data_IF_626896718289
#
_entry.id   IF_626896718289
#
_cell.length_a   1.000
_cell.length_b   1.000
_cell.length_c   1.000
_cell.angle_alpha   90.00
_cell.angle_beta   90.00
_cell.angle_gamma   90.00
#
_symmetry.space_group_name_H-M   'P 1'
#
loop_
_entity.id
_entity.type
_entity.pdbx_description
1 polymer ?
#
# COMPACT_ATOMS: atom_id res chain seq x y z
N UNK A 1 3.64 -4.30 0.05
CA UNK A 1 4.35 -5.12 -1.15
C UNK A 1 5.16 -3.67 -1.84
N UNK A 2 6.19 -3.92 -1.90
CA UNK A 2 7.62 -3.18 -2.64
C UNK A 2 7.52 -2.76 -3.92
N UNK A 3 8.04 -1.48 -4.86
CA UNK A 3 7.98 -1.58 -6.29
C UNK A 3 9.39 -1.66 -6.20
N UNK A 4 10.38 -2.25 -5.28
CA UNK A 4 11.75 -2.93 -5.57
C UNK A 4 12.08 -3.56 -6.17
N UNK A 5 12.94 -3.84 -6.56
CA UNK A 5 13.55 -5.10 -7.07
C UNK A 5 13.92 -6.17 -7.03
N UNK A 6 14.60 -7.60 -7.58
CA UNK A 6 14.53 -8.61 -6.70
C UNK A 6 16.37 -8.36 -6.32
N UNK A 7 16.82 -8.15 -7.08
CA UNK A 7 17.80 -7.48 -6.38
C UNK A 7 18.85 -6.79 -5.39
N UNK A 8 17.27 -6.10 -4.62
CA UNK A 8 17.38 -5.99 -3.37
C UNK A 8 16.96 -6.57 -2.66
N UNK A 9 16.50 -8.11 -2.40
CA UNK A 9 15.78 -8.86 -1.53
C UNK A 9 16.87 -8.72 -0.02
N UNK A 10 17.98 -9.38 -0.68
CA UNK A 10 19.45 -9.46 0.49
C UNK A 10 19.42 -8.51 1.92
N UNK A 11 19.44 -6.99 1.12
CA UNK A 11 19.60 -5.65 1.72
C UNK A 11 17.96 -5.45 2.40
N UNK A 12 17.27 -5.91 2.07
CA UNK A 12 16.24 -5.48 2.43
C UNK A 12 15.51 -6.69 3.29
N UNK A 13 15.94 -7.96 3.34
CA UNK A 13 15.81 -9.12 4.14
C UNK A 13 16.71 -8.50 5.97
N UNK A 14 17.88 -8.39 5.32
CA UNK A 14 19.17 -7.67 6.58
C UNK A 14 18.57 -6.42 7.09
N UNK A 15 17.47 -5.47 6.23
CA UNK A 15 17.46 -3.90 7.12
C UNK A 15 15.88 -4.79 7.83
N UNK A 16 15.28 -5.68 7.53
CA UNK A 16 13.71 -5.55 8.26
C UNK A 16 14.88 -6.29 9.51
N UNK A 17 15.50 -7.81 9.44
CA UNK A 17 16.35 -7.83 10.92
C UNK A 17 16.79 -6.89 11.77
N UNK A 18 17.64 -5.95 11.43
CA UNK A 18 18.36 -4.54 12.15
C UNK A 18 17.55 -3.90 12.32
N UNK A 19 16.00 -3.20 12.08
CA UNK A 19 15.31 -2.71 12.22
C UNK A 19 13.97 -3.68 13.17
N UNK A 20 14.13 -4.62 13.54
CA UNK A 20 13.43 -5.78 14.49
C UNK A 20 12.43 -6.16 13.45
N UNK A 21 11.82 -5.70 12.51
CA UNK A 21 10.30 -5.67 12.05
C UNK A 21 10.00 -7.07 12.12
N UNK A 22 8.63 -7.57 11.63
CA UNK A 22 8.05 -8.84 11.55
C UNK A 22 9.06 -9.28 10.56
N UNK A 23 8.99 -10.66 10.48
CA UNK A 23 9.41 -11.27 8.87
C UNK A 23 7.80 -11.68 8.13
N UNK A 24 8.31 -11.32 7.09
CA UNK A 24 6.63 -11.24 5.86
C UNK A 24 7.38 -11.69 4.52
N UNK A 25 6.19 -11.64 3.52
CA UNK A 25 6.52 -12.35 2.23
C UNK A 25 7.33 -10.66 1.54
N UNK A 26 8.16 -10.93 0.68
CA UNK A 26 8.90 -9.99 -0.52
C UNK A 26 8.30 -10.08 -1.59
N UNK A 27 6.69 -9.33 -2.12
CA UNK A 27 6.61 -9.43 -3.28
C UNK A 27 7.03 -7.98 -4.18
N UNK A 28 8.43 -8.57 -4.88
CA UNK A 28 9.38 -7.46 -5.43
C UNK A 28 9.08 -7.92 -6.96
N UNK A 29 9.41 -6.57 -7.59
CA UNK A 29 9.80 -6.44 -9.15
C UNK A 29 10.79 -7.25 -9.90
N UNK A 30 10.35 -7.82 -10.86
CA UNK A 30 11.78 -8.10 -12.09
C UNK A 30 12.02 -6.82 -12.68
N UNK A 31 13.51 -7.24 -12.65
CA UNK A 31 14.12 -6.25 -13.91
C UNK A 31 13.64 -6.03 -14.77
N UNK A 32 12.74 -4.76 -15.54
CA UNK A 32 12.49 -4.92 -16.64
C UNK A 32 13.67 -4.99 -17.66
N UNK A 33 13.90 -5.58 -18.63
CA UNK A 33 15.28 -5.56 -19.73
C UNK A 33 14.87 -4.26 -20.48
N UNK A 34 15.37 -3.38 -20.58
CA UNK A 34 15.85 -2.06 -21.53
C UNK A 34 14.82 -1.97 -22.61
N UNK A 35 14.30 -3.57 -23.33
CA UNK A 35 13.44 -3.69 -24.12
C UNK A 35 12.06 -3.43 -24.25
N UNK A 36 11.99 -3.64 -22.99
CA UNK A 36 10.85 -3.75 -22.73
C UNK A 36 10.00 -1.99 -21.84
N UNK A 37 11.00 -1.29 -21.42
CA UNK A 37 10.44 -0.03 -21.30
C UNK A 37 10.11 0.70 -22.48
N UNK A 38 10.78 0.53 -23.89
CA UNK A 38 9.93 1.55 -24.89
C UNK A 38 8.84 1.14 -25.10
N UNK A 39 8.12 -0.26 -25.01
CA UNK A 39 6.73 -0.68 -25.91
C UNK A 39 5.85 -0.65 -24.00
N UNK A 40 5.57 -0.14 -23.27
CA UNK A 40 4.77 0.29 -21.98
C UNK A 40 4.99 1.41 -21.33
N UNK A 41 4.30 2.57 -21.72
CA UNK A 41 4.50 3.60 -20.95
C UNK A 41 2.84 3.26 -19.54
N UNK A 42 1.97 2.20 -19.14
CA UNK A 42 1.16 2.34 -18.39
C UNK A 42 1.40 0.68 -17.51
N UNK A 43 2.06 0.22 -17.91
CA UNK A 43 2.26 -1.24 -17.11
C UNK A 43 2.70 -1.07 -15.44
N UNK A 44 3.36 -0.44 -15.21
CA UNK A 44 3.83 -0.54 -13.55
C UNK A 44 2.63 -0.50 -12.52
N UNK A 45 1.24 -0.15 -12.68
CA UNK A 45 0.43 -0.10 -11.54
C UNK A 45 -0.44 -1.04 -11.63
N UNK A 46 -0.78 -1.57 -12.87
CA UNK A 46 -1.80 -2.62 -13.29
C UNK A 46 -1.39 -4.05 -12.64
N UNK A 47 0.14 -4.27 -12.47
CA UNK A 47 0.85 -5.05 -11.98
C UNK A 47 0.76 -5.42 -10.59
N UNK A 48 0.94 -3.87 -9.97
CA UNK A 48 0.78 -4.02 -8.48
C UNK A 48 -1.09 -4.24 -7.97
N UNK A 49 -2.15 -3.97 -8.45
CA UNK A 49 -2.94 -4.32 -8.59
C UNK A 49 -3.56 -5.25 -8.38
N UNK A 50 -2.78 -5.87 -9.50
CA UNK A 50 -3.50 -7.19 -9.96
C UNK A 50 -2.65 -8.64 -9.05
N UNK A 51 -1.92 -8.01 -8.37
CA UNK A 51 -1.25 -9.36 -6.83
C UNK A 51 -1.84 -8.63 -6.17
N UNK A 52 -2.37 -7.39 -5.65
CA UNK A 52 -2.93 -7.37 -4.24
C UNK A 52 -4.35 -7.71 -4.37
N UNK A 53 -5.25 -7.81 -5.82
CA UNK A 53 -6.56 -8.50 -5.67
C UNK A 53 -6.47 -10.08 -5.69
N UNK A 54 -5.08 -10.59 -6.53
CA UNK A 54 -5.01 -12.00 -6.49
C UNK A 54 -4.85 -12.69 -4.56
N UNK A 55 -3.93 -11.86 -3.93
CA UNK A 55 -3.62 -12.41 -2.69
C UNK A 55 -5.08 -12.24 -1.80
N UNK A 56 -6.26 -11.02 -2.14
CA UNK A 56 -7.40 -11.05 -1.75
C UNK A 56 -8.51 -12.06 -2.06
N UNK A 57 -8.00 -12.19 -2.97
CA UNK A 57 -9.27 -13.47 -3.56
C UNK A 57 -9.24 -15.08 -3.02
N UNK A 58 -6.92 -14.94 -2.89
CA UNK A 58 -6.42 -16.21 -2.00
C UNK A 58 -6.87 -16.48 -0.14
N UNK A 59 -7.09 -15.45 0.00
CA UNK A 59 -7.78 -15.15 1.67
C UNK A 59 -9.00 -14.21 1.65
N UNK A 60 -10.13 -14.84 1.24
CA UNK A 60 -11.17 -13.86 1.29
C UNK A 60 -11.92 -13.96 2.73
N UNK A 61 -11.74 -14.28 3.83
CA UNK A 61 -11.80 -14.41 5.19
C UNK A 61 -10.32 -13.80 6.07
N UNK A 62 -9.59 -12.85 5.57
CA UNK A 62 -8.61 -12.27 6.12
C UNK A 62 -9.15 -11.09 6.22
N UNK A 63 -8.25 -9.89 6.57
CA UNK A 63 -8.63 -8.81 7.06
C UNK A 63 -7.51 -8.08 6.46
N UNK A 64 -7.32 -6.78 5.55
CA UNK A 64 -6.02 -6.45 5.47
C UNK A 64 -5.70 -5.24 6.00
N UNK A 65 -4.53 -4.54 6.44
CA UNK A 65 -4.09 -3.00 6.38
C UNK A 65 -3.10 -2.70 5.40
N UNK A 66 -3.34 -1.81 4.46
CA UNK A 66 -2.29 -1.16 3.57
C UNK A 66 -1.71 -0.20 4.11
N UNK A 67 -0.49 -0.09 3.86
CA UNK A 67 0.35 1.09 4.39
C UNK A 67 1.21 1.72 2.76
N UNK A 68 0.97 2.86 2.83
CA UNK A 68 1.62 3.28 1.21
C UNK A 68 2.11 4.78 1.08
N UNK A 69 2.27 5.59 0.12
CA UNK A 69 2.74 6.89 0.27
C UNK A 69 2.17 7.38 -0.96
N UNK A 70 2.41 8.63 -0.56
CA UNK A 70 1.76 9.42 -1.88
C UNK A 70 2.47 9.97 -3.07
N UNK A 71 3.60 9.48 -3.09
CA UNK A 71 4.76 10.08 -3.88
C UNK A 71 4.52 9.46 -5.41
N UNK A 72 3.88 7.84 -5.33
CA UNK A 72 3.24 6.82 -6.51
C UNK A 72 1.74 7.27 -6.55
N UNK A 73 1.10 6.19 -6.72
CA UNK A 73 -0.11 5.57 -7.05
C UNK A 73 -0.80 4.98 -6.22
N UNK A 74 -0.05 4.99 -4.58
CA UNK A 74 -0.73 3.89 -4.13
C UNK A 74 -2.27 4.15 -3.57
N UNK A 75 -2.05 5.51 -3.24
CA UNK A 75 -3.72 6.12 -2.80
C UNK A 75 -5.15 5.96 -3.90
N UNK A 76 -4.52 5.71 -5.49
CA UNK A 76 -5.34 5.43 -6.21
C UNK A 76 -6.08 3.90 -6.16
N UNK A 77 -4.48 3.05 -6.27
CA UNK A 77 -4.91 1.69 -6.16
C UNK A 77 -5.60 1.20 -4.68
N UNK A 78 -4.98 1.83 -3.74
CA UNK A 78 -5.77 1.44 -2.62
C UNK A 78 -7.43 1.47 -2.56
N UNK A 79 -7.37 3.02 -3.18
CA UNK A 79 -9.14 3.24 -3.24
C UNK A 79 -9.93 2.49 -4.02
N UNK A 80 -9.23 1.67 -4.94
CA UNK A 80 -9.77 1.17 -5.96
C UNK A 80 -9.88 0.09 -5.65
N UNK A 81 -9.29 -0.79 -4.46
CA UNK A 81 -9.41 -1.90 -4.20
C UNK A 81 -10.19 -2.01 -2.88
N UNK A 82 -10.33 -0.98 -2.45
CA UNK A 82 -11.19 -1.11 -1.32
C UNK A 82 -12.87 -0.77 -2.17
N UNK A 83 -12.90 0.41 -2.82
CA UNK A 83 -14.37 -0.19 -3.80
C UNK A 83 -14.61 -1.84 -4.17
N UNK A 84 -13.78 -2.17 -4.30
CA UNK A 84 -13.98 -3.67 -4.77
C UNK A 84 -14.33 -4.79 -3.70
N UNK A 85 -13.41 -4.43 -2.69
CA UNK A 85 -13.42 -5.70 -1.66
C UNK A 85 -13.27 -4.69 -0.33
N UNK A 86 -14.23 -4.06 -0.02
CA UNK A 86 -14.90 -3.14 1.62
C UNK A 86 -14.66 -3.96 2.57
N UNK A 87 -14.93 -5.29 2.25
CA UNK A 87 -15.44 -6.06 3.83
C UNK A 87 -13.87 -6.78 4.17
N UNK A 88 -12.66 -6.92 3.30
CA UNK A 88 -11.70 -7.36 3.78
C UNK A 88 -10.51 -6.75 4.22
N UNK A 89 -11.03 -4.80 4.05
CA UNK A 89 -9.66 -4.35 3.96
C UNK A 89 -10.20 -3.50 5.46
N UNK A 90 -9.67 -3.24 6.06
CA UNK A 90 -9.63 -3.04 7.82
C UNK A 90 -9.19 -1.35 7.52
N UNK A 91 -8.38 -0.98 6.71
CA UNK A 91 -7.30 0.39 7.12
C UNK A 91 -6.63 0.12 6.26
N UNK A 92 -6.20 2.12 5.49
CA UNK A 92 -5.98 2.19 4.84
C UNK A 92 -4.81 3.71 5.49
N UNK A 93 -3.90 3.35 5.16
CA UNK A 93 -2.38 4.62 5.75
C UNK A 93 -1.85 5.38 4.72
N UNK A 94 -1.85 6.34 4.54
CA UNK A 94 -0.52 7.12 3.19
C UNK A 94 -0.10 8.10 3.85
N UNK A 95 1.39 7.67 4.23
CA UNK A 95 2.63 8.55 4.05
C UNK A 95 2.45 9.92 3.55
N UNK A 96 2.22 11.19 3.76
CA UNK A 96 2.33 12.26 3.06
C UNK A 96 3.87 13.11 2.89
N UNK A 97 4.33 12.42 2.05
CA UNK A 97 5.41 12.70 1.25
C UNK A 97 6.16 13.94 0.23
N UNK A 98 5.03 14.17 -0.56
CA UNK A 98 4.23 15.05 -1.53
C UNK A 98 3.10 15.76 -1.30
N UNK A 99 3.59 16.73 -0.47
CA UNK A 99 2.31 17.86 -0.08
C UNK A 99 1.50 18.83 -0.85
N UNK A 100 2.08 18.56 -2.31
CA UNK A 100 1.37 19.23 -3.59
C UNK A 100 0.38 17.93 -4.12
N UNK A 101 0.18 16.77 -3.77
CA UNK A 101 -0.66 15.83 -3.72
C UNK A 101 -1.78 15.50 -2.82
N UNK A 102 -1.59 16.56 -1.51
CA UNK A 102 -1.80 16.10 -0.47
C UNK A 102 -4.10 16.13 -0.26
N UNK A 103 -4.00 17.47 -1.08
CA UNK A 103 -5.32 17.41 -1.24
C UNK A 103 -6.63 16.42 -2.25
N UNK A 104 -5.46 15.84 -3.40
CA UNK A 104 -6.23 14.91 -4.00
C UNK A 104 -6.21 13.43 -3.41
N UNK A 105 -5.08 13.09 -2.40
CA UNK A 105 -4.50 12.42 -1.96
C UNK A 105 -6.20 11.88 -0.81
N UNK A 106 -6.44 13.24 -0.01
CA UNK A 106 -7.41 13.17 0.92
C UNK A 106 -8.74 13.12 0.50
N UNK A 107 -8.80 13.49 -0.82
CA UNK A 107 -10.33 13.26 -1.74
C UNK A 107 -10.22 11.48 -1.78
N UNK A 108 -9.06 10.73 -2.25
CA UNK A 108 -9.24 9.20 -2.64
C UNK A 108 -9.80 8.82 -1.19
N UNK A 109 -8.74 9.28 -0.24
CA UNK A 109 -8.97 8.57 1.63
C UNK A 109 -10.30 8.75 1.72
N UNK A 110 -11.28 9.76 1.39
CA UNK A 110 -12.18 10.19 1.69
C UNK A 110 -13.31 8.87 0.82
N UNK A 111 -13.02 8.57 -0.06
CA UNK A 111 -13.97 7.51 -0.52
C UNK A 111 -13.58 6.70 -0.07
N UNK A 112 -12.58 5.68 0.53
CA UNK A 112 -12.59 4.76 1.79
C UNK A 112 -12.95 4.98 2.49
N UNK A 113 -12.95 5.69 3.38
CA UNK A 113 -13.94 5.99 4.32
C UNK A 113 -15.36 6.16 4.27
N UNK A 114 -16.00 6.69 3.32
CA UNK A 114 -17.24 5.98 2.84
C UNK A 114 -17.84 4.88 2.48
N UNK A 115 -16.54 3.63 2.27
CA UNK A 115 -16.95 2.59 2.63
C UNK A 115 -17.12 1.85 3.70
N UNK A 116 -16.84 2.54 4.74
CA UNK A 116 -16.82 1.92 6.50
C UNK A 116 -15.21 1.20 6.85
N UNK A 117 -14.44 1.87 5.66
CA UNK A 117 -12.62 1.25 6.16
C UNK A 117 -12.24 2.84 6.39
N UNK A 118 -11.26 2.40 7.75
CA UNK A 118 -10.34 3.26 8.05
C UNK A 118 -9.54 3.69 7.31
N UNK A 119 -8.84 5.41 7.33
CA UNK A 119 -8.17 6.13 6.54
C UNK A 119 -7.71 7.38 7.24
N UNK A 120 -5.84 6.90 6.64
CA UNK A 120 -5.51 8.04 7.73
C UNK A 120 -4.18 8.47 6.47
N UNK A 121 -4.49 9.79 6.30
CA UNK A 121 -3.03 10.45 5.58
C UNK A 121 -2.43 11.22 6.79
N UNK A 122 -0.63 10.39 6.81
CA UNK A 122 -0.20 11.52 8.05
C UNK A 122 1.45 11.57 7.41
N UNK A 123 2.00 12.58 8.81
CA UNK A 123 3.12 13.01 8.38
C UNK A 123 3.92 12.32 9.18
N UNK A 124 3.56 11.57 10.24
CA UNK A 124 4.73 11.26 11.61
C UNK A 124 3.39 9.98 11.97
N UNK A 125 4.42 9.22 12.53
CA UNK A 125 4.58 7.52 12.63
C UNK A 125 3.39 7.59 14.11
N UNK A 126 3.64 8.92 15.05
CA UNK A 126 2.54 9.12 15.83
C UNK A 126 1.16 9.21 15.70
N UNK A 127 0.57 9.63 14.51
CA UNK A 127 -0.53 10.35 13.47
C UNK A 127 -1.31 8.92 13.31
N UNK A 128 -0.45 7.94 12.51
CA UNK A 128 -0.89 7.08 12.45
C UNK A 128 -0.99 5.44 13.64
N UNK A 129 -0.24 5.30 14.68
CA UNK A 129 -0.36 5.14 15.92
C UNK A 129 -2.06 5.63 16.07
N UNK A 130 -2.06 6.67 17.04
CA UNK A 130 -3.03 7.26 17.32
C UNK A 130 -4.54 6.75 16.38
N UNK A 131 -4.28 6.90 15.04
CA UNK A 131 -5.38 6.46 14.28
C UNK A 131 -5.75 5.49 14.52
N UNK A 132 -4.60 4.32 14.51
CA UNK A 132 -5.17 2.88 14.73
C UNK A 132 -5.41 2.66 16.12
N UNK A 133 -5.11 3.24 17.34
CA UNK A 133 -5.89 3.11 18.62
C UNK A 133 -7.30 3.60 18.35
N UNK A 134 -7.82 4.63 17.70
CA UNK A 134 -9.43 5.03 17.53
C UNK A 134 -10.25 4.33 16.67
N UNK A 135 -9.60 3.31 16.17
CA UNK A 135 -10.80 3.13 15.14
C UNK A 135 -10.19 1.08 15.95
N UNK A 136 -9.83 1.16 17.09
CA UNK A 136 -9.58 -0.20 17.50
C UNK A 136 -8.39 -1.07 16.94
N UNK A 137 -7.82 -0.74 16.03
CA UNK A 137 -6.87 -1.77 15.22
C UNK A 137 -5.80 -2.34 15.97
N UNK A 138 -5.59 -1.46 16.92
CA UNK A 138 -4.21 -1.69 18.09
C UNK A 138 -4.87 -1.31 19.70
N UNK A 139 -3.99 -1.44 20.49
CA UNK A 139 -4.15 -1.51 22.21
C UNK A 139 -3.39 -0.16 22.58
#
# INVERSE_FOLDING_TARGET
MSSSEWNLYDYLVETFKFNKLPDGAFLLNTLKRWKDLIKTGKTGHEGKLLRVMRILDAFPNQKFVFFGDNSQQDPEIYSSIVEKYPKNIEAVYIRNIRPEKEAETKVLLKKVEDKGVGACLFNRSEEAIEHSKSIGLIQ
#
